data_IF_037075394703
#
_entry.id   IF_037075394703
#
_cell.length_a   1.000
_cell.length_b   1.000
_cell.length_c   1.000
_cell.angle_alpha   90.00
_cell.angle_beta   90.00
_cell.angle_gamma   90.00
#
_symmetry.space_group_name_H-M   'P 1'
#
loop_
_entity.id
_entity.type
_entity.pdbx_description
1 polymer ?
#
# COMPACT_ATOMS: atom_id res chain seq x y z
N UNK A 1 30.44 19.64 0.62
CA UNK A 1 28.94 19.31 0.31
C UNK A 1 28.45 18.72 -0.83
N UNK A 2 28.63 18.32 -1.60
CA UNK A 2 28.45 17.77 -2.57
C UNK A 2 28.00 16.54 -3.89
N UNK A 3 28.23 15.25 -2.52
CA UNK A 3 27.83 13.88 -2.91
C UNK A 3 26.22 13.80 -2.16
N UNK A 4 25.99 14.55 -1.36
CA UNK A 4 24.37 14.37 -0.46
C UNK A 4 23.53 13.68 -1.79
N UNK A 5 23.57 15.23 -3.00
CA UNK A 5 21.93 14.81 -4.07
C UNK A 5 21.83 13.93 -4.75
N UNK A 6 22.92 13.09 -4.90
CA UNK A 6 23.68 11.41 -5.94
C UNK A 6 22.05 10.05 -5.51
N UNK A 7 21.05 10.24 -4.37
CA UNK A 7 20.59 9.55 -3.84
C UNK A 7 19.03 9.86 -3.84
N UNK A 8 18.62 10.68 -4.40
CA UNK A 8 16.79 11.16 -4.69
C UNK A 8 17.09 11.49 -6.75
N UNK A 9 16.14 10.83 -6.94
CA UNK A 9 15.96 10.90 -8.35
C UNK A 9 15.36 12.49 -8.56
N UNK A 10 16.83 12.82 -9.43
CA UNK A 10 16.62 14.31 -10.08
C UNK A 10 14.52 14.28 -10.93
N UNK A 11 14.64 13.33 -11.56
CA UNK A 11 13.29 13.35 -12.44
C UNK A 11 11.91 13.20 -11.70
N UNK A 12 12.04 13.16 -10.77
CA UNK A 12 10.88 12.57 -9.72
C UNK A 12 10.02 13.85 -9.68
N UNK A 13 8.86 13.61 -9.17
CA UNK A 13 7.82 15.15 -9.00
C UNK A 13 7.77 15.34 -7.90
N UNK A 14 7.94 16.31 -8.02
CA UNK A 14 8.13 17.40 -5.94
C UNK A 14 6.15 17.13 -5.60
N UNK A 15 5.56 17.29 -6.33
CA UNK A 15 3.87 16.96 -5.89
C UNK A 15 3.19 16.30 -6.76
N UNK A 16 2.29 15.46 -6.37
CA UNK A 16 1.28 14.55 -7.28
C UNK A 16 0.24 15.02 -7.37
N UNK A 17 -0.76 15.17 -8.25
CA UNK A 17 -1.92 15.42 -8.77
C UNK A 17 -2.63 15.30 -7.89
N UNK A 18 -3.97 16.27 -7.80
CA UNK A 18 -5.25 15.34 -6.97
C UNK A 18 -5.66 14.18 -7.40
N UNK A 19 -5.88 14.54 -9.03
CA UNK A 19 -6.36 12.92 -9.38
C UNK A 19 -5.47 12.11 -9.30
N UNK A 20 -4.28 11.77 -8.91
CA UNK A 20 -3.57 10.46 -9.13
C UNK A 20 -3.60 10.00 -7.23
N UNK A 21 -4.08 11.30 -6.45
CA UNK A 21 -4.31 10.81 -5.13
C UNK A 21 -5.71 10.32 -4.78
N UNK A 22 -6.53 10.46 -6.00
CA UNK A 22 -8.20 10.24 -5.57
C UNK A 22 -8.09 8.67 -6.17
N UNK A 23 -7.79 8.44 -7.03
CA UNK A 23 -7.42 7.24 -7.81
C UNK A 23 -6.62 5.90 -6.75
N UNK A 24 -5.39 6.28 -6.61
CA UNK A 24 -4.57 5.49 -5.52
C UNK A 24 -5.50 5.24 -4.33
N UNK A 25 -5.99 5.77 -3.58
CA UNK A 25 -6.90 5.78 -2.37
C UNK A 25 -8.36 5.04 -2.54
N UNK A 26 -8.61 5.11 -3.76
CA UNK A 26 -9.66 4.71 -4.30
C UNK A 26 -9.69 3.23 -4.14
N UNK A 27 -8.46 3.03 -4.81
CA UNK A 27 -8.20 1.91 -5.27
C UNK A 27 -7.71 0.41 -4.49
N UNK A 28 -6.81 1.40 -3.29
CA UNK A 28 -6.54 1.11 -2.01
C UNK A 28 -7.66 0.48 -1.13
N UNK A 29 -8.69 1.46 -0.91
CA UNK A 29 -10.03 1.40 -0.44
C UNK A 29 -10.34 0.10 -0.89
N UNK A 30 -10.85 0.15 -2.36
CA UNK A 30 -11.68 -1.28 -2.60
C UNK A 30 -11.02 -2.24 -2.33
N UNK A 31 -9.49 -2.37 -2.39
CA UNK A 31 -8.28 -3.61 -1.87
C UNK A 31 -9.14 -3.95 -0.91
N UNK A 32 -8.88 -3.18 -0.07
CA UNK A 32 -9.23 -3.45 1.90
C UNK A 32 -10.99 -3.90 1.83
N UNK A 33 -11.57 -3.27 1.60
CA UNK A 33 -12.92 -3.62 1.44
C UNK A 33 -13.44 -5.18 0.83
N UNK A 34 -13.00 -5.14 -0.53
CA UNK A 34 -13.04 -6.15 -1.09
C UNK A 34 -12.36 -7.39 -0.41
N UNK A 35 -11.13 -7.35 -0.54
CA UNK A 35 -10.72 -8.39 1.01
C UNK A 35 -11.22 -8.66 2.00
N UNK A 36 -11.88 -7.67 2.53
CA UNK A 36 -12.55 -7.82 3.85
C UNK A 36 -13.71 -8.47 3.59
N UNK A 37 -14.59 -8.59 2.39
CA UNK A 37 -15.94 -8.90 2.20
C UNK A 37 -15.55 -10.54 1.59
N UNK A 38 -14.58 -11.00 0.81
CA UNK A 38 -14.03 -12.19 0.81
C UNK A 38 -13.90 -13.31 1.80
N UNK A 39 -13.47 -12.49 2.73
CA UNK A 39 -13.02 -12.80 4.23
C UNK A 39 -14.12 -12.81 4.90
N UNK A 40 -15.13 -12.56 4.90
CA UNK A 40 -16.42 -12.56 5.08
C UNK A 40 -17.44 -13.67 4.74
N UNK A 41 -17.31 -13.57 3.76
CA UNK A 41 -17.92 -14.76 2.89
C UNK A 41 -17.23 -16.38 3.39
N UNK A 42 -15.96 -16.45 3.85
CA UNK A 42 -15.71 -17.03 4.54
C UNK A 42 -16.23 -17.20 6.10
N UNK A 43 -16.09 -16.76 6.76
CA UNK A 43 -16.16 -16.30 8.58
C UNK A 43 -16.45 -14.67 8.48
N UNK A 44 -18.00 -14.43 8.92
CA UNK A 44 -17.81 -12.85 9.29
C UNK A 44 -17.04 -11.88 9.95
N UNK A 45 -16.40 -13.01 11.33
CA UNK A 45 -15.73 -12.23 12.01
C UNK A 45 -14.28 -11.81 11.85
N UNK A 46 -14.00 -12.86 10.72
CA UNK A 46 -12.83 -12.75 10.16
C UNK A 46 -12.67 -11.67 9.72
N UNK A 47 -14.01 -11.31 8.22
CA UNK A 47 -13.95 -10.09 8.13
C UNK A 47 -13.59 -9.07 8.14
N UNK A 48 -14.30 -8.79 9.70
CA UNK A 48 -13.89 -7.53 10.58
C UNK A 48 -12.72 -7.27 11.09
N UNK A 49 -12.22 -9.18 11.40
CA UNK A 49 -10.84 -8.44 12.23
C UNK A 49 -10.06 -7.82 10.59
N UNK A 50 -10.05 -8.27 9.74
CA UNK A 50 -9.28 -8.09 8.66
C UNK A 50 -9.49 -6.08 8.37
N UNK A 51 -10.52 -6.52 8.26
CA UNK A 51 -10.84 -4.56 7.99
C UNK A 51 -10.33 -3.90 8.70
N UNK A 52 -10.17 -4.20 10.00
CA UNK A 52 -10.46 -3.28 11.39
C UNK A 52 -8.19 -3.41 11.30
N UNK A 53 -7.14 -4.40 11.36
CA UNK A 53 -6.24 -4.75 10.48
C UNK A 53 -5.61 -3.97 9.82
N UNK A 54 -6.29 -3.77 8.81
CA UNK A 54 -5.99 -3.04 7.23
C UNK A 54 -5.75 -1.45 7.50
N UNK A 55 -7.38 -1.25 8.24
CA UNK A 55 -7.47 0.48 8.75
C UNK A 55 -6.40 0.96 9.20
N UNK A 56 -6.27 -0.05 10.79
CA UNK A 56 -5.34 0.54 11.93
C UNK A 56 -4.00 0.63 11.13
N UNK A 57 -3.54 -0.31 10.55
CA UNK A 57 -2.06 -0.69 9.72
C UNK A 57 -1.69 0.58 8.34
N UNK A 58 -2.96 1.03 7.47
CA UNK A 58 -2.68 1.91 6.72
C UNK A 58 -3.13 3.61 7.54
N UNK A 59 -4.05 3.59 8.25
CA UNK A 59 -4.29 5.20 8.67
C UNK A 59 -3.09 5.28 9.86
N UNK A 60 -2.59 4.56 10.20
CA UNK A 60 -1.74 4.70 11.63
C UNK A 60 -0.35 4.50 11.49
N UNK A 61 -0.08 2.96 11.90
CA UNK A 61 1.06 2.23 11.93
C UNK A 61 1.98 2.28 10.64
N UNK A 62 1.82 2.16 9.75
CA UNK A 62 2.32 2.23 8.26
C UNK A 62 2.97 3.85 7.55
N UNK A 63 2.22 4.61 8.37
CA UNK A 63 2.39 6.01 8.61
C UNK A 63 3.54 6.68 9.41
N UNK A 64 3.31 6.13 10.46
CA UNK A 64 4.51 6.36 11.16
C UNK A 64 6.18 5.97 10.96
N UNK A 65 6.17 4.83 10.27
CA UNK A 65 6.83 3.66 10.19
C UNK A 65 7.66 3.77 8.52
N UNK A 66 6.99 4.13 8.06
CA UNK A 66 7.36 4.48 6.52
C UNK A 66 7.33 5.88 6.00
N UNK A 67 6.41 6.97 6.36
CA UNK A 67 6.18 7.91 5.72
C UNK A 67 6.88 8.91 6.49
N UNK A 68 7.50 8.59 8.13
CA UNK A 68 8.23 9.74 9.36
C UNK A 68 9.63 9.87 8.44
N UNK A 69 10.37 8.82 7.56
CA UNK A 69 11.34 8.67 6.99
C UNK A 69 11.32 9.35 5.20
N UNK A 70 9.97 9.29 5.09
CA UNK A 70 9.55 9.57 3.69
C UNK A 70 10.26 11.14 2.79
N UNK A 71 11.09 11.29 1.83
CA UNK A 71 11.35 12.74 1.32
C UNK A 71 9.78 12.95 1.05
N UNK A 72 8.78 12.23 0.74
CA UNK A 72 7.35 13.45 1.07
C UNK A 72 6.94 13.45 2.16
N UNK A 73 7.28 13.31 3.20
CA UNK A 73 6.72 13.96 4.73
C UNK A 73 6.41 15.25 4.68
N UNK A 74 5.12 15.37 4.81
CA UNK A 74 4.28 17.04 4.44
C UNK A 74 3.89 17.26 3.15
N UNK A 75 4.48 16.89 2.20
CA UNK A 75 4.34 16.83 0.69
C UNK A 75 2.96 16.20 0.22
N UNK A 76 2.44 16.14 -0.92
CA UNK A 76 1.68 15.36 -1.41
C UNK A 76 2.36 14.62 -2.38
N UNK A 77 2.75 13.34 -1.43
CA UNK A 77 3.00 12.07 -2.76
C UNK A 77 1.66 11.38 -3.68
N UNK A 78 2.16 10.40 -4.53
CA UNK A 78 0.44 9.78 -5.15
C UNK A 78 -0.12 9.03 -3.85
N UNK A 79 -0.67 8.98 -2.85
CA UNK A 79 -1.42 8.82 -1.75
C UNK A 79 -1.93 9.93 -0.77
N UNK A 80 -1.10 10.77 -0.82
CA UNK A 80 -1.11 12.09 0.26
C UNK A 80 -0.87 11.46 1.42
N UNK A 81 0.04 10.05 1.20
CA UNK A 81 -0.07 9.96 3.46
C UNK A 81 0.75 10.38 3.98
N UNK A 82 2.24 11.47 2.87
CA UNK A 82 3.41 12.11 3.41
C UNK A 82 2.76 13.54 4.29
N UNK A 83 1.56 13.74 4.01
CA UNK A 83 0.64 14.75 4.46
C UNK A 83 -0.02 14.30 5.89
N UNK A 84 -0.61 12.99 5.74
CA UNK A 84 -1.13 12.46 6.76
C UNK A 84 -0.45 12.40 8.21
N UNK A 85 0.90 11.36 7.39
CA UNK A 85 2.16 11.59 8.26
C UNK A 85 2.14 12.27 9.17
N UNK A 86 2.37 13.32 8.38
CA UNK A 86 3.02 15.18 9.31
C UNK A 86 2.08 15.20 10.01
N UNK A 87 1.28 14.79 10.46
CA UNK A 87 -0.51 15.33 11.81
C UNK A 87 0.15 14.89 12.71
N UNK A 88 0.42 13.08 12.41
CA UNK A 88 1.20 12.28 13.71
C UNK A 88 2.62 12.37 14.09
N UNK A 89 3.13 12.81 13.10
CA UNK A 89 5.01 12.51 13.80
C UNK A 89 5.57 13.45 13.17
N UNK A 90 6.72 14.00 13.26
CA UNK A 90 7.74 14.83 12.99
C UNK A 90 8.10 13.85 11.90
N UNK A 91 8.77 14.85 10.73
CA UNK A 91 10.04 14.05 9.91
C UNK A 91 11.14 13.84 10.59
N UNK A 92 11.50 12.54 9.70
CA UNK A 92 12.92 11.99 9.90
C UNK A 92 13.87 12.19 9.64
N UNK A 93 14.71 11.25 9.34
CA UNK A 93 15.97 11.41 8.16
C UNK A 93 15.64 10.31 7.01
N UNK A 94 15.58 10.96 5.85
CA UNK A 94 15.36 10.02 4.83
C UNK A 94 16.61 9.05 4.57
N UNK A 95 17.79 9.19 4.79
CA UNK A 95 18.75 8.34 4.51
C UNK A 95 18.33 7.33 5.27
N UNK A 96 17.37 6.95 6.00
CA UNK A 96 17.16 5.61 7.08
C UNK A 96 16.30 5.24 6.68
N UNK A 97 15.38 5.75 5.27
CA UNK A 97 13.97 4.93 4.59
C UNK A 97 14.35 3.57 4.17
N UNK A 98 15.32 3.30 3.61
CA UNK A 98 15.88 2.22 3.26
C UNK A 98 16.37 1.03 4.18
N UNK A 99 16.50 1.70 5.40
CA UNK A 99 17.33 0.82 6.80
C UNK A 99 16.44 -0.22 7.22
N UNK A 100 16.84 -0.95 7.83
CA UNK A 100 16.25 -1.88 8.72
C UNK A 100 15.15 -2.57 8.19
N UNK A 101 13.88 -2.55 8.99
CA UNK A 101 12.97 -3.46 9.11
C UNK A 101 11.45 -2.59 8.40
N UNK A 102 12.32 -1.37 7.91
CA UNK A 102 10.56 -0.93 6.65
C UNK A 102 10.37 -1.79 5.66
N UNK A 103 11.17 -2.10 4.76
CA UNK A 103 11.04 -2.57 3.56
C UNK A 103 9.98 -4.34 4.40
N UNK A 104 10.81 -5.30 4.79
CA UNK A 104 10.43 -6.38 5.32
C UNK A 104 8.73 -5.88 6.05
N UNK A 105 8.66 -4.83 6.81
CA UNK A 105 7.28 -4.57 6.91
C UNK A 105 6.10 -4.01 6.17
N UNK A 106 6.50 -3.58 4.91
CA UNK A 106 6.01 -3.72 4.17
C UNK A 106 5.83 -4.52 3.38
N UNK A 107 6.41 -5.39 2.99
CA UNK A 107 6.32 -6.53 2.17
C UNK A 107 4.91 -7.52 2.87
N UNK A 108 6.00 -7.56 3.90
CA UNK A 108 4.62 -8.33 4.77
C UNK A 108 3.12 -8.20 4.65
N UNK A 109 3.12 -6.76 5.20
CA UNK A 109 1.79 -6.23 5.17
C UNK A 109 0.62 -6.44 3.85
N UNK A 110 1.16 -6.08 3.03
CA UNK A 110 0.95 -6.17 1.47
C UNK A 110 0.63 -7.23 1.20
N UNK A 111 1.37 -8.08 1.35
CA UNK A 111 1.82 -9.37 0.97
C UNK A 111 0.67 -9.83 1.61
N UNK A 112 0.56 -10.04 3.08
CA UNK A 112 -0.47 -10.78 4.27
C UNK A 112 -2.31 -10.25 3.51
N UNK A 113 -2.51 -8.87 3.33
CA UNK A 113 -3.26 -8.30 2.37
C UNK A 113 -3.76 -8.90 1.32
N UNK A 114 -3.28 -9.10 0.54
CA UNK A 114 -3.03 -10.40 -0.71
C UNK A 114 -3.27 -11.85 -0.58
N UNK A 115 -2.26 -12.21 0.20
CA UNK A 115 -2.77 -13.65 0.18
C UNK A 115 -3.74 -13.89 1.67
N UNK A 116 -4.32 -13.67 2.31
CA UNK A 116 -5.14 -14.21 3.37
C UNK A 116 -6.42 -14.05 2.39
N UNK A 117 -6.69 -13.24 1.78
CA UNK A 117 -8.13 -12.91 1.15
C UNK A 117 -8.31 -14.29 0.08
N UNK A 118 -7.43 -14.13 -0.55
CA UNK A 118 -7.06 -15.25 -1.71
C UNK A 118 -7.11 -16.90 -0.87
N UNK A 119 -6.77 -16.72 0.10
CA UNK A 119 -6.27 -18.21 0.69
C UNK A 119 -7.81 -18.76 1.20
N UNK A 120 -8.33 -17.81 1.71
CA UNK A 120 -10.15 -18.05 2.59
C UNK A 120 -10.87 -17.76 1.79
N UNK A 121 -11.07 -17.00 0.40
CA UNK A 121 -11.81 -17.33 -0.91
C UNK A 121 -11.65 -18.92 -1.67
N UNK A 122 -10.74 -19.49 -1.58
CA UNK A 122 -10.57 -20.25 -2.49
C UNK A 122 -11.42 -21.66 -1.19
N UNK A 123 -11.11 -21.52 -0.16
CA UNK A 123 -11.31 -22.40 0.71
C UNK A 123 -12.90 -22.44 0.89
N UNK A 124 -13.09 -20.89 0.94
CA UNK A 124 -14.71 -20.77 1.30
C UNK A 124 -15.53 -21.05 -0.29
N UNK A 125 -15.01 -20.97 -1.57
CA UNK A 125 -15.57 -21.66 -2.66
C UNK A 125 -15.54 -23.42 -2.70
N UNK A 126 -14.30 -23.93 -1.84
CA UNK A 126 -14.35 -25.22 -1.69
C UNK A 126 -15.71 -26.33 -1.06
N UNK A 127 -15.89 -25.19 0.14
CA UNK A 127 -16.58 -25.78 1.31
C UNK A 127 -18.02 -25.60 0.73
N UNK A 128 -18.28 -24.28 -0.10
CA UNK A 128 -19.25 -24.27 -0.61
C UNK A 128 -19.58 -23.54 -1.54
N UNK A 129 -19.75 -24.29 -2.86
CA UNK A 129 -19.63 -23.45 -4.04
C UNK A 129 -20.66 -22.64 -4.43
N UNK A 130 -20.31 -21.27 -5.12
CA UNK A 130 -21.13 -20.01 -5.51
C UNK A 130 -20.27 -19.75 -6.26
N UNK A 131 -21.22 -19.52 -7.15
CA UNK A 131 -21.03 -18.44 -8.59
C UNK A 131 -20.21 -16.96 -7.92
N UNK A 132 -20.83 -16.60 -6.81
CA UNK A 132 -21.15 -15.32 -6.34
C UNK A 132 -19.71 -14.95 -5.71
N UNK A 133 -19.38 -15.92 -5.11
CA UNK A 133 -17.77 -16.44 -4.33
C UNK A 133 -16.64 -16.10 -5.34
N UNK A 134 -16.92 -16.88 -6.52
CA UNK A 134 -16.24 -16.88 -7.82
C UNK A 134 -15.53 -15.19 -8.37
N UNK A 135 -16.77 -14.50 -8.57
CA UNK A 135 -16.88 -13.61 -9.15
C UNK A 135 -16.40 -12.30 -8.10
N UNK A 136 -16.50 -12.30 -6.67
CA UNK A 136 -15.82 -11.61 -5.40
C UNK A 136 -14.62 -12.12 -5.67
N UNK A 137 -13.77 -13.24 -5.79
CA UNK A 137 -12.80 -13.79 -5.50
C UNK A 137 -11.74 -12.73 -6.93
N UNK A 138 -12.96 -13.45 -7.87
CA UNK A 138 -11.65 -12.65 -9.32
C UNK A 138 -11.87 -11.12 -9.59
N UNK A 139 -12.97 -10.28 -8.53
CA UNK A 139 -12.73 -8.89 -8.56
C UNK A 139 -11.87 -8.42 -7.56
N UNK A 140 -11.44 -9.21 -6.61
CA UNK A 140 -10.54 -8.49 -5.83
C UNK A 140 -9.08 -9.11 -6.29
N UNK A 141 -8.67 -9.90 -6.96
CA UNK A 141 -7.41 -10.41 -7.71
C UNK A 141 -7.24 -9.65 -8.60
N UNK A 142 -8.40 -8.92 -9.09
CA UNK A 142 -7.99 -7.84 -10.19
C UNK A 142 -7.46 -6.25 -9.63
N UNK A 143 -8.00 -6.40 -8.41
CA UNK A 143 -8.03 -5.02 -7.93
C UNK A 143 -6.24 -5.28 -7.79
N UNK A 144 -5.92 -6.37 -6.44
CA UNK A 144 -4.31 -6.61 -6.72
C UNK A 144 -3.67 -6.34 -7.29
N UNK A 145 -3.64 -6.36 -8.56
CA UNK A 145 -3.24 -6.61 -9.72
C UNK A 145 -2.92 -5.22 -10.21
N UNK A 146 -3.94 -4.51 -10.87
CA UNK A 146 -3.95 -3.07 -10.91
C UNK A 146 -3.51 -2.18 -9.83
N UNK A 147 -3.42 -2.79 -8.47
CA UNK A 147 -2.88 -1.87 -7.74
C UNK A 147 -1.71 -1.92 -7.43
N UNK A 148 -0.70 -3.18 -7.00
CA UNK A 148 0.20 -3.88 -6.85
C UNK A 148 1.17 -3.60 -7.49
N UNK A 149 0.73 -4.15 -9.02
CA UNK A 149 1.40 -3.93 -9.88
C UNK A 149 1.72 -3.07 -10.98
N UNK A 150 0.17 -2.85 -11.69
CA UNK A 150 0.72 -1.93 -12.60
C UNK A 150 0.10 -0.27 -12.43
N UNK A 151 -0.30 -0.05 -11.12
CA UNK A 151 -0.01 1.57 -11.04
C UNK A 151 1.48 1.58 -10.36
N UNK A 152 1.50 0.72 -9.36
CA UNK A 152 2.84 0.89 -8.51
C UNK A 152 3.94 1.16 -9.12
N UNK A 153 4.26 0.56 -10.49
CA UNK A 153 5.29 0.51 -11.71
C UNK A 153 5.00 1.72 -12.41
N UNK A 154 4.23 2.41 -12.68
CA UNK A 154 4.00 3.26 -12.91
C UNK A 154 4.56 5.07 -12.25
N UNK A 155 3.83 4.52 -10.66
CA UNK A 155 4.04 5.65 -10.13
C UNK A 155 5.33 5.61 -9.13
N UNK A 156 5.76 4.82 -8.90
CA UNK A 156 7.72 4.09 -8.67
C UNK A 156 8.16 5.37 -9.50
N UNK A 157 8.28 4.93 -10.67
CA UNK A 157 9.28 5.66 -11.68
C UNK A 157 9.05 6.77 -11.81
N UNK A 158 8.15 7.31 -11.26
CA UNK A 158 8.02 8.75 -11.22
C UNK A 158 8.10 9.77 -9.87
N UNK A 159 8.82 8.87 -8.88
CA UNK A 159 9.33 8.94 -7.36
C UNK A 159 10.41 9.47 -6.96
N UNK A 160 11.14 10.43 -6.61
CA UNK A 160 12.17 11.31 -5.83
C UNK A 160 12.62 10.08 -5.32
N UNK A 161 12.14 9.08 -4.26
CA UNK A 161 12.32 8.28 -3.28
C UNK A 161 12.79 6.44 -4.40
N UNK A 162 12.65 7.01 -5.31
CA UNK A 162 12.60 5.44 -6.51
C UNK A 162 14.10 4.65 -5.94
N UNK A 163 15.31 5.04 -5.73
CA UNK A 163 16.66 4.29 -5.57
C UNK A 163 16.73 4.24 -3.96
N UNK A 164 16.15 4.73 -3.34
CA UNK A 164 16.35 4.28 -1.63
C UNK A 164 15.32 3.62 -1.49
N UNK A 165 13.93 3.53 -2.21
CA UNK A 165 12.55 2.41 -1.71
C UNK A 165 13.27 1.56 -1.56
N UNK A 166 12.83 0.36 -0.81
CA UNK A 166 13.24 -1.08 -0.73
C UNK A 166 11.76 -1.26 -1.32
N UNK A 167 10.28 -1.33 -1.36
CA UNK A 167 9.56 -1.07 -2.11
C UNK A 167 8.96 -0.88 -3.34
N UNK A 168 10.45 -0.02 -3.85
CA UNK A 168 10.24 0.22 -5.30
C UNK A 168 10.47 -0.53 -6.10
N UNK A 169 8.74 -0.62 -6.87
CA UNK A 169 8.59 -1.60 -8.32
C UNK A 169 9.40 -1.08 -9.70
N UNK A 170 9.85 0.11 -9.77
CA UNK A 170 10.55 0.73 -11.40
C UNK A 170 12.07 1.19 -11.29
N UNK A 171 12.85 -0.14 -10.19
CA UNK A 171 14.34 -0.53 -9.65
C UNK A 171 14.46 -1.22 -11.09
#
# INVERSE_FOLDING_TARGET
MSEQKKDLFEGGLEQYSTFDVLVDNLLIFLWIFTGGYVCWLFMPVIGWIYLGFGLIMVLGILRVIVCQNCYYHGKKCHSAWGKLSAMYCRQGDYYKFGAGIIGPVILTFWGSMALVPLILGVISIIQNFSLFKIVMMVTFFIIVLLSAVILRKNTCSKCKMKYLCPGSASK
#
